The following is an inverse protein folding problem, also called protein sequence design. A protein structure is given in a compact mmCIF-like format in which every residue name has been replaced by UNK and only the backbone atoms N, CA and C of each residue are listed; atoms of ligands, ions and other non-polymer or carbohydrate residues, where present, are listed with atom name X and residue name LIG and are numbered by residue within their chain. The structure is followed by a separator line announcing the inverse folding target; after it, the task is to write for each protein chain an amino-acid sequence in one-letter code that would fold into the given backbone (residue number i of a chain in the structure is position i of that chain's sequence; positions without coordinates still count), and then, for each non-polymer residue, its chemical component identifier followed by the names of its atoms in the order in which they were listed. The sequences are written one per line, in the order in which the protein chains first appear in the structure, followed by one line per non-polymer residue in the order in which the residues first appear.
data_IF_148752640668
#
_entry.id   IF_148752640668
#
_cell.length_a   1.000
_cell.length_b   1.000
_cell.length_c   1.000
_cell.angle_alpha   90.00
_cell.angle_beta   90.00
_cell.angle_gamma   90.00
#
_symmetry.space_group_name_H-M   'P 1'
#
loop_
_entity.id
_entity.type
_entity.pdbx_description
1 polymer ?
#
# COMPACT_ATOMS: atom_id res chain seq x y z
N UNK A 1 -9.12 -5.60 0.72
CA UNK A 1 -9.11 -4.03 0.56
C UNK A 1 -8.56 -3.88 -0.42
N UNK A 2 -8.30 -2.89 -1.33
CA UNK A 2 -7.41 -2.74 -2.88
C UNK A 2 -7.76 -0.85 -2.48
N UNK A 3 -6.36 -0.88 -2.19
CA UNK A 3 -5.43 0.79 -2.19
C UNK A 3 -5.84 0.94 -4.25
N UNK A 4 -6.13 2.14 -4.82
CA UNK A 4 -6.57 1.67 -6.24
C UNK A 4 -5.76 3.21 -6.73
N UNK A 5 -5.04 3.98 -5.84
CA UNK A 5 -4.86 5.05 -6.49
C UNK A 5 -5.74 6.44 -7.03
N UNK A 6 -5.22 7.66 -7.35
CA UNK A 6 -6.23 8.15 -8.07
C UNK A 6 -6.52 7.68 -9.67
N UNK A 7 -7.54 7.36 -9.88
CA UNK A 7 -8.28 7.09 -11.08
C UNK A 7 -8.84 8.26 -12.09
N UNK A 8 -8.60 9.68 -11.76
CA UNK A 8 -8.89 10.43 -12.47
C UNK A 8 -7.16 10.97 -13.25
N UNK A 9 -6.05 10.67 -13.03
CA UNK A 9 -5.08 10.80 -13.72
C UNK A 9 -5.00 9.71 -15.31
N UNK A 10 -5.03 10.56 -16.54
CA UNK A 10 -4.88 9.78 -17.52
C UNK A 10 -3.77 8.72 -17.84
N UNK A 11 -3.69 7.94 -18.71
CA UNK A 11 -3.35 6.62 -18.97
C UNK A 11 -1.25 7.24 -19.34
N UNK A 12 -1.39 8.69 -20.29
CA UNK A 12 -0.19 9.11 -20.53
C UNK A 12 0.54 9.87 -19.17
N UNK A 13 -0.08 10.59 -18.17
CA UNK A 13 0.16 10.96 -17.04
C UNK A 13 0.18 10.16 -15.95
N UNK A 14 0.02 8.86 -16.26
CA UNK A 14 0.90 8.18 -15.16
C UNK A 14 1.95 8.08 -14.53
N UNK A 15 2.92 7.73 -15.64
CA UNK A 15 4.38 7.93 -14.84
C UNK A 15 5.04 9.53 -14.58
N UNK A 16 3.74 10.34 -14.71
CA UNK A 16 4.36 11.69 -14.61
C UNK A 16 3.91 12.81 -13.50
N UNK A 17 2.36 12.22 -12.71
CA UNK A 17 2.38 12.61 -11.44
C UNK A 17 2.31 12.00 -10.83
N UNK A 18 3.01 12.43 -9.67
CA UNK A 18 2.87 11.17 -8.25
C UNK A 18 2.10 12.34 -7.09
N UNK A 19 1.24 11.76 -6.81
CA UNK A 19 0.35 12.39 -6.44
C UNK A 19 0.61 11.72 -4.78
N UNK A 20 1.18 12.84 -3.54
CA UNK A 20 1.54 12.09 -2.14
C UNK A 20 -0.09 11.77 -1.64
N UNK A 21 -0.23 10.62 -1.02
CA UNK A 21 -1.64 10.32 -0.33
C UNK A 21 -1.43 9.25 1.02
N UNK A 22 -0.01 9.72 1.46
CA UNK A 22 -0.08 9.36 2.82
C UNK A 22 -1.15 9.30 3.39
N UNK A 23 -1.59 10.57 3.78
CA UNK A 23 -3.28 10.93 4.60
C UNK A 23 -4.17 9.70 4.20
N UNK A 24 -4.22 9.61 2.90
CA UNK A 24 -5.26 8.44 2.37
C UNK A 24 -5.03 7.32 3.15
N UNK A 25 -3.78 6.71 2.78
CA UNK A 25 -3.21 5.32 3.39
C UNK A 25 -3.26 5.54 4.76
N UNK A 26 -2.91 6.58 5.76
CA UNK A 26 -3.02 6.55 7.17
C UNK A 26 -4.17 6.76 7.51
N UNK A 27 -5.56 6.78 6.70
CA UNK A 27 -7.24 6.75 7.13
C UNK A 27 -7.23 5.30 6.79
N UNK A 28 -6.79 4.98 5.71
CA UNK A 28 -7.45 3.30 5.89
C UNK A 28 -6.74 2.79 7.12
N UNK A 29 -5.90 2.56 7.82
CA UNK A 29 -4.45 2.12 8.52
C UNK A 29 -5.36 2.33 10.00
N UNK A 30 -5.98 3.45 10.12
CA UNK A 30 -7.05 3.61 11.30
C UNK A 30 -7.92 2.93 11.22
N UNK A 31 -8.63 2.94 10.08
CA UNK A 31 -9.73 2.23 9.98
C UNK A 31 -10.01 0.56 10.16
N UNK A 32 -8.29 -0.13 9.42
CA UNK A 32 -8.19 -1.62 9.70
C UNK A 32 -7.77 -1.73 11.15
N UNK A 33 -7.48 -0.91 11.97
CA UNK A 33 -7.49 -1.07 13.87
C UNK A 33 -8.16 -1.39 13.78
N UNK A 34 -9.39 0.00 14.04
CA UNK A 34 -10.29 0.11 14.37
C UNK A 34 -11.54 -1.14 14.69
N UNK A 35 -11.53 -1.47 13.38
CA UNK A 35 -12.36 -2.70 12.60
C UNK A 35 -11.59 -3.85 13.50
N UNK A 36 -10.52 -4.17 13.73
CA UNK A 36 -9.69 -5.21 14.45
C UNK A 36 -9.78 -5.41 15.74
N UNK A 37 -9.89 -4.16 16.61
CA UNK A 37 -10.10 -4.08 18.13
C UNK A 37 -11.65 -3.80 18.55
N UNK A 38 -12.35 -3.70 17.56
CA UNK A 38 -14.05 -3.56 17.33
C UNK A 38 -14.70 -4.85 16.92
N UNK A 39 -14.18 -5.97 16.07
CA UNK A 39 -14.92 -6.71 15.67
C UNK A 39 -13.39 -8.57 15.97
N UNK A 40 -14.01 -8.79 16.88
CA UNK A 40 -13.41 -9.87 17.21
C UNK A 40 -13.71 -10.99 15.91
N UNK A 41 -14.69 -11.13 15.20
CA UNK A 41 -14.84 -11.63 14.46
C UNK A 41 -14.09 -11.94 12.86
N UNK A 42 -13.20 -10.66 12.55
CA UNK A 42 -12.73 -10.36 11.50
C UNK A 42 -11.16 -11.53 11.86
N UNK A 43 -11.01 -12.49 11.22
CA UNK A 43 -9.37 -13.59 11.74
C UNK A 43 -8.43 -13.06 11.09
N UNK A 44 -8.92 -12.45 9.73
CA UNK A 44 -7.92 -12.15 8.21
C UNK A 44 -8.57 -11.23 8.16
N UNK A 45 -7.12 -10.42 7.33
CA UNK A 45 -7.33 -9.08 6.46
C UNK A 45 -6.61 -9.23 5.18
N UNK A 46 -6.57 -8.92 4.06
CA UNK A 46 -5.65 -8.52 2.73
C UNK A 46 -6.20 -7.40 2.40
N UNK A 47 -4.74 -6.33 2.43
CA UNK A 47 -4.72 -5.46 1.83
C UNK A 47 -4.09 -5.43 0.15
N UNK A 48 -4.10 -5.28 -0.86
CA UNK A 48 -4.03 -5.00 -2.08
C UNK A 48 -3.29 -3.77 -2.46
N UNK A 49 -1.80 -3.52 -2.75
CA UNK A 49 -1.77 -2.01 -3.23
C UNK A 49 -1.46 -2.29 -4.76
N UNK A 50 -2.65 -1.61 -5.84
CA UNK A 50 -2.99 -1.35 -7.48
C UNK A 50 -2.76 -0.72 -7.86
N UNK A 51 -1.76 0.41 -7.57
CA UNK A 51 -2.22 1.73 -7.57
C UNK A 51 -0.68 2.36 -8.25
N UNK A 52 -0.79 3.75 -8.62
CA UNK A 52 0.44 4.63 -9.33
C UNK A 52 0.72 4.89 -7.80
N UNK A 53 0.72 4.67 -6.96
CA UNK A 53 1.11 5.77 -5.45
C UNK A 53 2.72 5.26 -5.48
N UNK A 54 3.63 6.43 -5.10
CA UNK A 54 4.68 6.29 -4.18
C UNK A 54 6.03 5.25 -5.83
N UNK A 55 5.90 5.89 -6.74
CA UNK A 55 6.30 5.23 -8.33
C UNK A 55 6.23 3.96 -8.25
N UNK A 56 5.33 2.81 -7.40
CA UNK A 56 5.49 1.51 -7.81
C UNK A 56 4.42 0.63 -6.62
N UNK A 57 3.49 -0.09 -7.32
CA UNK A 57 2.61 -0.80 -6.31
C UNK A 57 3.45 -1.22 -5.13
N UNK A 58 4.79 -1.95 -5.07
CA UNK A 58 6.04 -2.00 -3.81
C UNK A 58 6.27 -1.27 -2.97
N UNK A 59 6.23 0.21 -3.38
CA UNK A 59 6.51 1.01 -2.54
C UNK A 59 5.62 1.26 -1.86
N UNK A 60 3.86 1.44 -1.93
CA UNK A 60 3.01 1.63 -1.41
C UNK A 60 2.75 0.40 -0.52
N UNK A 61 2.87 -0.80 -0.83
CA UNK A 61 2.46 -2.12 0.23
C UNK A 61 3.88 -1.60 1.38
N UNK A 62 4.83 -1.06 0.72
CA UNK A 62 6.62 -1.23 2.02
C UNK A 62 5.89 0.10 3.19
N UNK A 63 5.62 1.14 2.43
CA UNK A 63 4.63 2.16 3.28
C UNK A 63 3.38 1.79 4.20
N UNK A 64 2.87 1.11 3.17
CA UNK A 64 1.39 0.80 4.29
C UNK A 64 1.46 -0.35 5.77
N UNK A 65 2.66 -1.23 5.46
CA UNK A 65 3.12 -2.22 6.47
C UNK A 65 3.66 -1.69 7.32
N UNK A 66 4.60 -0.73 7.13
CA UNK A 66 4.82 0.50 8.43
C UNK A 66 3.90 0.92 9.24
N UNK A 67 2.89 1.34 8.63
CA UNK A 67 1.73 2.17 9.35
C UNK A 67 0.95 1.45 10.00
N UNK A 68 0.70 0.29 9.44
CA UNK A 68 -0.24 -0.75 10.80
C UNK A 68 0.97 -1.90 11.18
N UNK A 69 1.94 -1.33 11.45
CA UNK A 69 2.77 -1.84 12.46
C UNK A 69 3.35 -3.58 12.00
N UNK A 70 2.97 -3.45 10.57
CA UNK A 70 3.95 -4.82 9.88
C UNK A 70 5.73 -4.65 9.56
N UNK A 71 6.08 -5.68 9.50
CA UNK A 71 7.42 -5.30 9.43
C UNK A 71 7.47 -5.38 7.32
N UNK A 72 7.61 -4.55 6.67
CA UNK A 72 7.57 -3.97 5.61
C UNK A 72 9.15 -4.98 4.87
N UNK A 73 8.49 -5.99 3.63
CA UNK A 73 9.17 -6.38 3.03
C UNK A 73 9.99 -5.34 2.04
N UNK A 74 11.21 -5.55 1.78
CA UNK A 74 12.16 -4.59 1.14
C UNK A 74 12.07 -5.25 0.05
N UNK A 75 11.79 -4.79 -1.23
CA UNK A 75 11.68 -5.45 -2.76
C UNK A 75 13.15 -5.45 -3.26
N UNK A 76 14.15 -4.54 -2.87
CA UNK A 76 15.01 -4.05 -4.00
C UNK A 76 16.48 -4.98 -3.31
N UNK A 77 16.02 -5.61 -1.79
CA UNK A 77 16.60 -6.90 -1.52
C UNK A 77 16.17 -8.50 -2.39
N UNK A 78 15.38 -8.13 -2.89
CA UNK A 78 15.21 -9.87 -3.33
C UNK A 78 15.47 -9.80 -4.76
N UNK A 79 15.55 -8.80 -5.35
CA UNK A 79 15.64 -8.94 -6.91
C UNK A 79 17.50 -9.41 -6.79
N UNK A 80 17.80 -8.68 -6.11
CA UNK A 80 19.54 -8.99 -6.21
C UNK A 80 20.55 -10.24 -5.88
N UNK A 81 19.08 -11.11 -5.55
CA UNK A 81 19.40 -12.60 -4.48
C UNK A 81 18.81 -13.18 -5.71
N UNK A 82 18.39 -12.79 -6.53
CA UNK A 82 17.66 -13.89 -7.63
C UNK A 82 18.20 -13.89 -9.02
N UNK A 83 19.52 -13.34 -9.00
CA UNK A 83 20.14 -13.75 -10.44
C UNK A 83 21.17 -14.59 -10.50
N UNK A 84 20.64 -15.29 -10.39
CA UNK A 84 21.60 -16.86 -10.55
C UNK A 84 22.41 -16.79 -11.94
#
# INVERSE_FOLDING_TARGET
MRLIGDRNISEDDFRKIQTDRVSEMQNWANILRSSQEEDKRIKLAIVAANNHYARFGPGTAYLFCGMINLRPVNWEQRSAKDTF
#
